data_IF_227474007142
#
_entry.id   IF_227474007142
#
_cell.length_a   1.000
_cell.length_b   1.000
_cell.length_c   1.000
_cell.angle_alpha   90.00
_cell.angle_beta   90.00
_cell.angle_gamma   90.00
#
_symmetry.space_group_name_H-M   'P 1'
#
loop_
_entity.id
_entity.type
_entity.pdbx_description
1 polymer ?
#
# COMPACT_ATOMS: atom_id res chain seq x y z
N UNK A 1 7.76 10.19 -6.92
CA UNK A 1 9.25 9.13 -6.79
C UNK A 1 9.17 7.75 -7.47
N UNK A 2 8.77 7.92 -8.47
CA UNK A 2 8.69 7.00 -9.51
C UNK A 2 9.49 7.11 -10.95
N UNK A 3 9.90 8.31 -11.28
CA UNK A 3 10.40 8.45 -12.64
C UNK A 3 12.01 8.14 -11.98
N UNK A 4 12.29 7.66 -10.83
CA UNK A 4 13.75 6.89 -10.77
C UNK A 4 13.90 5.59 -11.05
N UNK A 5 12.50 4.68 -10.91
CA UNK A 5 12.49 3.64 -11.50
C UNK A 5 12.42 3.28 -12.82
N UNK A 6 11.31 4.21 -13.64
CA UNK A 6 11.76 3.74 -14.76
C UNK A 6 13.19 4.22 -15.37
N UNK A 7 13.86 5.46 -14.99
CA UNK A 7 14.95 5.61 -15.50
C UNK A 7 16.03 4.35 -15.54
N UNK A 8 16.08 3.99 -14.10
CA UNK A 8 16.96 2.76 -13.72
C UNK A 8 16.48 1.32 -14.14
N UNK A 9 15.48 0.87 -14.48
CA UNK A 9 14.85 -0.14 -15.78
C UNK A 9 15.83 -0.25 -16.81
N UNK A 10 15.74 1.20 -17.63
CA UNK A 10 16.26 1.54 -18.90
C UNK A 10 17.74 1.47 -19.17
N UNK A 11 18.01 1.50 -17.75
CA UNK A 11 19.63 1.46 -17.48
C UNK A 11 20.57 0.26 -17.54
N UNK A 12 19.66 -0.97 -17.75
CA UNK A 12 20.56 -2.31 -17.71
C UNK A 12 21.02 -2.62 -19.12
N UNK A 13 21.68 -2.19 -19.16
CA UNK A 13 22.70 -2.50 -20.63
C UNK A 13 23.75 -3.10 -20.13
N UNK A 14 24.50 -4.08 -20.44
CA UNK A 14 25.39 -4.93 -19.68
C UNK A 14 26.64 -4.11 -20.25
N UNK A 15 27.26 -3.49 -18.38
CA UNK A 15 28.53 -3.11 -19.34
C UNK A 15 29.09 -3.02 -20.19
N UNK A 16 29.73 -2.55 -21.01
CA UNK A 16 30.58 -2.17 -22.13
C UNK A 16 32.03 -2.81 -22.28
N UNK A 17 32.19 -4.78 -21.78
CA UNK A 17 33.59 -4.68 -21.74
C UNK A 17 34.64 -4.32 -22.81
N UNK A 18 34.14 -4.43 -23.75
CA UNK A 18 34.79 -4.31 -25.20
C UNK A 18 34.83 -3.46 -25.93
N UNK A 19 33.88 -2.36 -25.75
CA UNK A 19 33.77 -1.03 -26.35
C UNK A 19 33.82 -0.03 -25.65
N UNK A 20 34.29 -0.05 -24.64
CA UNK A 20 34.73 1.33 -23.38
C UNK A 20 35.88 1.83 -23.65
N UNK A 21 36.11 2.83 -23.82
CA UNK A 21 37.14 3.52 -23.80
C UNK A 21 38.25 3.57 -22.71
N UNK A 22 37.76 3.20 -21.72
CA UNK A 22 38.40 3.02 -20.47
C UNK A 22 38.54 1.56 -19.71
N UNK A 23 39.66 1.07 -20.00
CA UNK A 23 39.92 -0.14 -19.86
C UNK A 23 40.02 -0.01 -18.14
N UNK A 24 39.63 -0.67 -17.51
CA UNK A 24 40.15 -1.43 -16.45
C UNK A 24 41.29 -1.69 -15.85
N UNK A 25 42.17 -1.05 -15.12
CA UNK A 25 43.26 -1.74 -14.77
C UNK A 25 43.74 -3.06 -14.25
N UNK A 26 42.78 -3.31 -13.99
CA UNK A 26 42.73 -4.99 -12.88
C UNK A 26 41.12 -5.52 -13.18
N UNK A 27 41.35 -6.87 -13.71
CA UNK A 27 40.46 -7.58 -13.99
C UNK A 27 39.48 -7.73 -13.17
N UNK A 28 37.80 -7.82 -13.27
CA UNK A 28 37.10 -8.61 -12.45
C UNK A 28 36.82 -9.81 -12.65
N UNK A 29 36.96 -10.95 -11.73
CA UNK A 29 36.97 -10.83 -9.95
C UNK A 29 38.48 -11.35 -9.75
N UNK A 30 38.96 -10.56 -8.37
CA UNK A 30 40.15 -10.76 -8.24
C UNK A 30 40.36 -11.81 -7.77
N UNK A 31 41.76 -12.62 -8.06
CA UNK A 31 42.14 -14.02 -7.97
C UNK A 31 42.35 -14.16 -6.30
N UNK A 32 41.77 -14.51 -5.82
CA UNK A 32 41.27 -14.81 -4.36
C UNK A 32 42.76 -15.28 -3.71
N UNK A 33 43.41 -16.33 -4.11
CA UNK A 33 44.26 -17.24 -3.78
C UNK A 33 45.47 -16.15 -3.61
N UNK A 34 45.93 -15.08 -4.55
CA UNK A 34 46.95 -14.29 -4.72
C UNK A 34 46.89 -12.94 -3.47
N UNK A 35 46.00 -12.96 -2.91
CA UNK A 35 45.53 -11.80 -1.90
C UNK A 35 45.90 -12.01 -0.50
N UNK A 36 46.18 -11.12 0.56
CA UNK A 36 46.56 -11.44 1.87
C UNK A 36 45.00 -11.65 2.20
N UNK A 37 45.44 -12.78 3.62
CA UNK A 37 44.30 -13.26 3.99
C UNK A 37 43.41 -11.81 4.88
N UNK A 38 43.99 -10.92 5.24
CA UNK A 38 43.34 -9.72 5.83
C UNK A 38 42.70 -8.93 5.11
N UNK A 39 42.96 -9.17 4.08
CA UNK A 39 42.41 -8.61 2.88
C UNK A 39 41.01 -9.23 1.88
N UNK A 40 41.03 -10.80 1.86
CA UNK A 40 40.24 -11.57 2.05
C UNK A 40 39.08 -11.12 2.32
N UNK A 41 39.41 -11.30 4.45
CA UNK A 41 38.35 -11.31 5.13
C UNK A 41 37.56 -9.65 5.23
N UNK A 42 38.07 -9.03 4.93
CA UNK A 42 37.42 -7.31 4.49
C UNK A 42 36.71 -7.04 3.21
N UNK A 43 36.85 -7.92 1.82
CA UNK A 43 35.86 -8.35 0.61
C UNK A 43 34.94 -9.16 1.33
N UNK A 44 35.13 -10.44 1.62
CA UNK A 44 33.87 -11.29 2.35
C UNK A 44 33.19 -10.80 3.03
N UNK A 45 33.04 -9.79 4.61
CA UNK A 45 32.47 -9.47 5.00
C UNK A 45 31.91 -7.94 4.33
N UNK A 46 32.50 -7.54 3.36
CA UNK A 46 31.38 -6.48 2.15
C UNK A 46 30.66 -7.11 1.29
N UNK A 47 30.72 -8.41 1.06
CA UNK A 47 29.84 -9.01 0.08
C UNK A 47 28.47 -9.65 1.18
N UNK A 48 29.45 -10.19 2.35
CA UNK A 48 27.78 -10.40 3.32
C UNK A 48 26.87 -8.51 3.75
N UNK A 49 28.00 -8.24 3.79
CA UNK A 49 26.60 -6.66 3.99
C UNK A 49 25.99 -6.75 3.02
N UNK A 50 26.45 -6.91 1.68
CA UNK A 50 25.40 -6.43 0.46
C UNK A 50 24.11 -7.02 0.08
N UNK A 51 24.90 -8.76 0.44
CA UNK A 51 24.06 -9.92 0.02
C UNK A 51 23.12 -9.53 0.68
N UNK A 52 23.02 -9.32 2.37
CA UNK A 52 22.20 -8.86 3.38
C UNK A 52 21.15 -7.98 2.35
N UNK A 53 21.83 -6.73 2.23
CA UNK A 53 20.75 -5.60 1.35
C UNK A 53 19.88 -5.96 0.22
N UNK A 54 20.84 -7.00 -0.77
CA UNK A 54 19.96 -7.77 -1.94
C UNK A 54 18.84 -8.23 -1.78
N UNK A 55 18.84 -9.20 -0.76
CA UNK A 55 18.13 -10.14 0.01
C UNK A 55 17.12 -9.30 0.71
N UNK A 56 16.96 -8.55 1.24
CA UNK A 56 16.34 -7.63 1.95
C UNK A 56 14.99 -7.24 1.25
N UNK A 57 13.57 -7.63 1.78
CA UNK A 57 12.77 -7.31 0.61
C UNK A 57 12.21 -5.87 1.42
N UNK A 58 12.16 -4.73 1.71
CA UNK A 58 11.33 -4.35 2.46
C UNK A 58 10.10 -3.39 2.29
N UNK A 59 9.96 -3.90 0.95
CA UNK A 59 8.62 -3.50 0.18
C UNK A 59 7.38 -4.34 0.84
N UNK A 60 7.74 -6.25 0.48
CA UNK A 60 6.86 -6.96 0.52
C UNK A 60 7.02 -7.25 2.42
N UNK A 61 7.93 -6.70 3.00
CA UNK A 61 7.31 -6.73 4.77
C UNK A 61 7.20 -5.44 5.05
N UNK A 62 6.78 -4.40 4.56
CA UNK A 62 6.04 -3.46 4.30
C UNK A 62 4.67 -3.84 4.26
N UNK A 63 4.39 -4.60 2.95
CA UNK A 63 3.24 -4.72 2.78
C UNK A 63 2.44 -5.62 3.83
N UNK A 64 3.19 -7.05 4.32
CA UNK A 64 2.69 -7.62 5.10
C UNK A 64 2.42 -7.39 6.43
N UNK A 65 2.90 -5.82 6.66
CA UNK A 65 2.59 -5.21 8.16
C UNK A 65 1.44 -4.54 7.73
N UNK A 66 1.09 -3.69 6.74
CA UNK A 66 0.46 -3.19 6.18
C UNK A 66 -1.23 -3.77 6.69
N UNK A 67 -1.35 -5.13 5.99
CA UNK A 67 -1.93 -6.24 6.06
C UNK A 67 -2.68 -6.47 7.58
N UNK A 68 -1.20 -6.94 8.26
CA UNK A 68 -1.59 -7.46 9.49
C UNK A 68 -2.14 -6.49 10.11
N UNK A 69 -1.63 -4.77 10.21
CA UNK A 69 -2.14 -3.67 10.58
C UNK A 69 -3.78 -3.62 10.84
N UNK A 70 -3.81 -4.02 9.13
CA UNK A 70 -5.41 -4.06 8.58
C UNK A 70 -6.54 -4.64 9.09
N UNK A 71 -6.23 -6.29 9.39
CA UNK A 71 -6.29 -7.17 9.92
C UNK A 71 -6.75 -7.11 11.13
N UNK A 72 -5.71 -6.53 12.10
CA UNK A 72 -6.21 -6.39 13.62
C UNK A 72 -7.39 -5.23 14.00
N UNK A 73 -7.26 -3.62 12.99
CA UNK A 73 -8.10 -3.05 13.05
C UNK A 73 -9.63 -3.38 12.33
N UNK A 74 -9.45 -4.59 11.36
CA UNK A 74 -10.94 -4.97 11.05
C UNK A 74 -11.68 -5.55 11.68
N UNK A 75 -10.76 -6.98 12.62
CA UNK A 75 -11.26 -7.53 13.68
C UNK A 75 -12.14 -6.53 14.72
N UNK A 76 -10.96 -5.69 15.12
CA UNK A 76 -11.82 -4.17 16.44
C UNK A 76 -12.80 -3.53 15.98
N UNK A 77 -12.88 -3.62 14.74
CA UNK A 77 -14.16 -2.74 14.38
C UNK A 77 -15.17 -3.96 14.13
N UNK A 78 -15.15 -5.15 13.72
CA UNK A 78 -16.24 -5.69 13.82
C UNK A 78 -16.66 -6.31 15.10
N UNK A 79 -15.61 -6.73 15.86
CA UNK A 79 -15.60 -6.87 17.25
C UNK A 79 -16.78 -5.72 17.79
N UNK A 80 -16.41 -4.60 17.52
CA UNK A 80 -17.44 -3.30 18.63
C UNK A 80 -18.39 -3.04 17.84
N UNK A 81 -18.84 -2.88 16.27
CA UNK A 81 -19.85 -2.45 15.53
C UNK A 81 -20.70 -3.74 15.32
N UNK A 82 -20.54 -4.99 14.80
CA UNK A 82 -21.44 -6.38 14.41
C UNK A 82 -20.97 -7.49 15.54
N UNK A 83 -20.39 -7.59 16.15
CA UNK A 83 -20.28 -8.57 17.21
C UNK A 83 -21.35 -8.14 18.41
N UNK A 84 -22.45 -8.96 18.33
CA UNK A 84 -23.41 -9.18 18.99
C UNK A 84 -23.28 -9.71 20.30
N UNK A 85 -22.77 -8.76 21.61
CA UNK A 85 -22.44 -9.25 23.08
C UNK A 85 -23.96 -9.64 24.06
N UNK A 86 -24.79 -9.42 23.43
CA UNK A 86 -26.20 -9.67 23.82
C UNK A 86 -26.42 -11.26 24.15
N UNK A 87 -25.90 -11.99 23.96
CA UNK A 87 -25.29 -13.95 24.31
C UNK A 87 -25.32 -13.53 25.61
N UNK A 88 -24.48 -12.31 26.32
CA UNK A 88 -24.13 -13.08 27.60
C UNK A 88 -24.42 -12.00 28.54
N UNK A 89 -24.78 -10.87 28.42
CA UNK A 89 -25.38 -9.41 29.64
C UNK A 89 -26.20 -8.73 28.97
N UNK A 90 -26.79 -8.34 30.06
CA UNK A 90 -28.77 -7.34 30.16
C UNK A 90 -28.86 -6.52 29.18
N UNK A 91 -30.01 -7.09 28.82
CA UNK A 91 -30.90 -6.76 27.39
C UNK A 91 -31.36 -5.08 26.97
N UNK A 92 -31.20 -4.72 28.25
CA UNK A 92 -31.35 -3.06 28.26
C UNK A 92 -30.48 -2.21 27.74
N UNK A 93 -28.97 -2.54 28.01
CA UNK A 93 -27.92 -1.66 27.54
C UNK A 93 -27.09 -2.62 26.75
N UNK A 94 -26.76 -2.54 25.82
CA UNK A 94 -25.55 -3.18 24.85
C UNK A 94 -24.45 -2.96 24.93
N UNK A 95 -22.90 -3.08 25.17
CA UNK A 95 -22.29 -2.76 24.84
C UNK A 95 -21.29 -1.99 23.86
N UNK A 96 -20.95 -0.61 23.47
CA UNK A 96 -20.37 -0.37 22.47
C UNK A 96 -21.76 0.87 21.83
N UNK A 97 -22.90 0.80 22.12
CA UNK A 97 -24.15 1.07 21.93
C UNK A 97 -24.10 2.56 21.37
N UNK A 98 -23.36 3.45 22.05
CA UNK A 98 -22.97 4.88 21.62
C UNK A 98 -22.36 5.33 20.42
N UNK A 99 -20.57 4.18 20.14
CA UNK A 99 -20.42 4.19 19.21
C UNK A 99 -20.72 3.70 18.31
N UNK A 100 -21.43 2.66 18.11
CA UNK A 100 -22.43 2.41 17.28
C UNK A 100 -23.35 3.37 16.65
N UNK A 101 -24.33 3.77 17.32
CA UNK A 101 -24.75 5.13 16.83
C UNK A 101 -24.22 6.50 16.27
N UNK A 102 -23.20 6.51 16.68
CA UNK A 102 -21.89 7.31 15.80
C UNK A 102 -21.87 7.40 14.67
N UNK A 103 -21.64 5.98 14.67
CA UNK A 103 -21.11 5.84 13.21
C UNK A 103 -21.54 5.25 12.13
N UNK A 104 -22.78 4.78 12.53
CA UNK A 104 -23.98 4.45 11.71
C UNK A 104 -24.81 5.78 11.39
N UNK A 105 -24.54 6.68 12.18
CA UNK A 105 -25.33 8.59 11.98
C UNK A 105 -24.07 8.93 11.03
N UNK A 106 -23.08 9.12 11.22
CA UNK A 106 -21.61 9.29 10.30
C UNK A 106 -22.20 9.00 9.09
N UNK A 107 -21.60 7.99 9.10
CA UNK A 107 -22.03 6.72 7.23
C UNK A 107 -23.58 7.18 6.65
N UNK A 108 -24.57 7.00 7.46
CA UNK A 108 -25.87 7.73 6.72
C UNK A 108 -25.48 9.24 6.49
N UNK A 109 -25.07 9.96 7.17
CA UNK A 109 -24.81 11.00 6.65
C UNK A 109 -24.03 11.71 5.86
N UNK A 110 -23.10 11.07 5.68
CA UNK A 110 -21.83 10.87 3.89
C UNK A 110 -22.98 10.18 2.87
N UNK A 111 -23.69 8.87 2.51
CA UNK A 111 -24.21 8.50 2.37
C UNK A 111 -25.51 9.09 1.39
N UNK A 112 -25.97 9.78 2.05
CA UNK A 112 -27.35 10.72 2.24
C UNK A 112 -27.42 11.87 1.60
N UNK A 113 -26.32 12.30 1.50
CA UNK A 113 -25.89 14.15 1.26
C UNK A 113 -26.51 14.08 -0.41
N UNK A 114 -26.13 12.80 -1.36
CA UNK A 114 -26.45 13.32 -2.56
C UNK A 114 -27.72 13.25 -3.17
N UNK A 115 -28.59 11.90 -2.04
CA UNK A 115 -29.87 12.17 -2.42
C UNK A 115 -31.07 13.38 -2.19
N UNK A 116 -30.50 14.01 -1.84
CA UNK A 116 -31.92 15.44 -1.24
C UNK A 116 -31.17 16.32 -2.58
N UNK A 117 -29.91 16.23 -3.03
CA UNK A 117 -29.66 17.03 -4.46
C UNK A 117 -30.20 16.68 -5.42
N UNK A 118 -31.05 15.16 -5.35
CA UNK A 118 -31.44 14.88 -6.98
C UNK A 118 -32.87 15.22 -6.84
N UNK A 119 -33.51 15.58 -5.36
CA UNK A 119 -35.07 15.56 -5.43
C UNK A 119 -34.86 17.17 -5.67
N UNK A 120 -34.33 18.00 -5.64
CA UNK A 120 -34.05 19.38 -6.00
C UNK A 120 -34.21 20.29 -7.42
N UNK A 121 -34.17 18.93 -8.00
CA UNK A 121 -34.14 19.04 -9.70
C UNK A 121 -35.56 19.25 -10.17
N UNK A 122 -36.53 20.13 -9.97
CA UNK A 122 -37.86 20.39 -10.42
C UNK A 122 -37.87 19.91 -12.11
N UNK A 123 -38.96 19.08 -11.82
CA UNK A 123 -39.35 18.36 -13.33
C UNK A 123 -39.91 19.86 -14.11
N UNK A 124 -38.86 19.96 -15.17
CA UNK A 124 -39.13 21.15 -15.92
C UNK A 124 -40.36 20.96 -16.45
N UNK A 125 -41.37 21.71 -16.66
CA UNK A 125 -42.51 21.73 -17.66
C UNK A 125 -42.81 21.21 -18.79
N UNK A 126 -43.92 20.18 -18.73
CA UNK A 126 -45.05 19.43 -19.70
C UNK A 126 -44.86 20.45 -20.78
N UNK A 127 -44.68 20.24 -22.10
CA UNK A 127 -44.60 20.76 -23.89
C UNK A 127 -46.47 20.79 -23.86
N UNK A 128 -46.88 22.34 -23.68
CA UNK A 128 -48.26 22.53 -23.89
C UNK A 128 -48.37 21.73 -25.32
N UNK A 129 -49.24 20.80 -25.66
CA UNK A 129 -49.88 19.93 -26.79
C UNK A 129 -50.94 21.01 -27.46
N UNK A 130 -50.94 21.86 -28.52
CA UNK A 130 -51.59 22.65 -29.03
C UNK A 130 -52.96 21.59 -30.03
N UNK A 131 -53.92 21.78 -28.95
CA UNK A 131 -55.09 21.12 -29.74
C UNK A 131 -56.06 22.43 -30.66
N UNK A 132 -56.55 22.64 -31.80
CA UNK A 132 -57.21 23.33 -32.35
C UNK A 132 -58.74 23.87 -32.14
N UNK A 133 -58.80 24.71 -32.73
CA UNK A 133 -60.23 24.68 -33.13
C UNK A 133 -60.09 26.76 -33.61
#
# INVERSE_FOLDING_TARGET
MFSTLVRRTAQQSPPYVYTNPYKARKLWPPDFSKISPKHQFRLERKYKRRAKLKWARPRWTKAVKIVQMGSIVFVAVYGVLFLDWNSQGSPDNPPFHGIRSWFFGLTGSIWTKDQVRRRESPEEAPPTASTGR
#
